data_IF_923827679619
#
_entry.id   IF_923827679619
#
_cell.length_a   1.000
_cell.length_b   1.000
_cell.length_c   1.000
_cell.angle_alpha   90.00
_cell.angle_beta   90.00
_cell.angle_gamma   90.00
#
_symmetry.space_group_name_H-M   'P 1'
#
loop_
_entity.id
_entity.type
_entity.pdbx_description
1 polymer ?
#
# COMPACT_ATOMS: atom_id res chain seq x y z
N UNK A 1 6.46 2.67 46.76
CA UNK A 1 5.26 1.21 46.46
C UNK A 1 6.34 0.50 45.64
N UNK A 2 6.26 -1.06 46.14
CA UNK A 2 6.29 -2.09 46.26
C UNK A 2 5.36 -2.88 44.85
N UNK A 3 6.61 -2.97 43.82
CA UNK A 3 5.23 -3.77 42.87
C UNK A 3 5.62 -5.44 42.92
N UNK A 4 4.76 -6.28 43.36
CA UNK A 4 4.91 -7.94 43.59
C UNK A 4 4.40 -8.67 42.25
N UNK A 5 5.58 -9.41 41.74
CA UNK A 5 5.57 -9.87 40.33
C UNK A 5 5.24 -11.07 40.31
N UNK A 6 3.83 -12.31 40.31
CA UNK A 6 3.29 -13.40 40.62
C UNK A 6 4.11 -14.23 40.18
N UNK A 7 4.48 -15.52 40.71
CA UNK A 7 5.73 -16.72 40.36
C UNK A 7 5.08 -17.44 39.40
N UNK A 8 3.45 -17.35 39.13
CA UNK A 8 2.60 -18.17 38.16
C UNK A 8 2.33 -17.12 37.08
N UNK A 9 2.32 -17.22 35.71
CA UNK A 9 1.75 -16.37 34.73
C UNK A 9 -0.39 -16.70 34.66
N UNK A 10 -0.50 -15.43 34.98
CA UNK A 10 -2.23 -14.95 35.08
C UNK A 10 -2.85 -14.67 33.93
N UNK A 11 -1.76 -14.60 32.80
CA UNK A 11 -2.41 -14.51 31.64
C UNK A 11 -0.93 -14.93 30.44
N UNK A 12 -1.75 -14.78 29.15
CA UNK A 12 -0.46 -15.19 27.91
C UNK A 12 -0.44 -13.83 27.22
N UNK A 13 0.74 -12.77 27.53
CA UNK A 13 0.65 -11.63 25.88
C UNK A 13 0.96 -12.49 24.73
N UNK A 14 0.15 -12.13 23.66
CA UNK A 14 -0.03 -12.47 22.50
C UNK A 14 0.45 -11.49 21.92
N UNK A 15 0.80 -12.53 20.00
CA UNK A 15 1.53 -11.58 19.26
C UNK A 15 1.17 -10.03 18.11
N UNK A 16 -0.60 -9.72 19.09
CA UNK A 16 -1.34 -8.77 18.20
C UNK A 16 -0.41 -7.80 18.48
N UNK A 17 0.63 -7.29 19.61
CA UNK A 17 1.23 -6.07 19.16
C UNK A 17 1.94 -5.78 18.07
N UNK A 18 2.44 -7.03 17.56
CA UNK A 18 3.47 -6.69 16.30
C UNK A 18 2.43 -7.64 15.04
N UNK A 19 1.44 -7.14 14.98
CA UNK A 19 0.51 -7.80 13.77
C UNK A 19 0.55 -6.84 12.75
N UNK A 20 0.98 -5.46 12.54
CA UNK A 20 0.90 -4.52 11.86
C UNK A 20 1.72 -2.93 11.75
N UNK A 21 2.57 -2.94 11.12
CA UNK A 21 3.05 -1.59 11.10
C UNK A 21 2.85 -0.71 10.30
N UNK A 22 2.63 0.94 10.62
CA UNK A 22 2.66 1.74 9.60
C UNK A 22 3.53 1.81 8.40
N UNK A 23 3.39 2.58 7.54
CA UNK A 23 4.41 3.26 6.72
C UNK A 23 3.69 4.50 6.06
N UNK A 24 4.84 5.03 5.21
CA UNK A 24 4.80 5.79 4.35
C UNK A 24 3.65 5.61 3.24
N UNK A 25 3.63 6.48 2.19
CA UNK A 25 3.51 6.37 0.80
C UNK A 25 3.81 4.81 0.06
N UNK A 26 3.28 4.48 -0.58
CA UNK A 26 3.69 3.05 -1.40
C UNK A 26 4.97 3.18 -1.91
N UNK A 27 4.91 4.05 -2.77
CA UNK A 27 5.95 4.41 -3.97
C UNK A 27 7.24 4.91 -3.39
N UNK A 28 7.50 4.97 -1.79
CA UNK A 28 8.80 5.15 -1.24
C UNK A 28 9.51 3.61 -0.95
N UNK A 29 8.58 2.89 -0.59
CA UNK A 29 9.34 1.23 -0.75
C UNK A 29 9.83 1.07 -1.97
N UNK A 30 10.22 1.69 -2.83
CA UNK A 30 11.37 1.91 -3.73
C UNK A 30 12.67 2.28 -3.79
N UNK A 31 12.62 3.40 -2.65
CA UNK A 31 13.84 3.80 -2.26
C UNK A 31 14.75 2.88 -1.02
N UNK A 32 16.10 2.88 -1.80
CA UNK A 32 16.68 1.62 -0.84
C UNK A 32 16.95 2.33 0.60
N UNK A 33 16.95 3.62 0.84
CA UNK A 33 16.74 3.82 2.09
C UNK A 33 16.05 3.14 3.58
N UNK A 34 14.55 3.08 2.43
CA UNK A 34 13.55 2.89 3.10
C UNK A 34 13.58 1.54 3.39
N UNK A 35 14.24 0.24 2.01
CA UNK A 35 14.48 -0.87 2.16
C UNK A 35 15.23 -1.63 3.34
N UNK A 36 16.05 -0.94 3.03
CA UNK A 36 17.61 -1.08 3.99
C UNK A 36 16.70 -1.28 5.75
N UNK A 37 16.20 0.28 6.17
CA UNK A 37 15.06 0.45 7.57
C UNK A 37 14.76 -0.91 7.46
N UNK A 38 13.72 -1.38 6.53
CA UNK A 38 12.01 -2.50 6.92
C UNK A 38 13.16 -3.54 7.22
N UNK A 39 14.52 -4.05 6.44
CA UNK A 39 15.16 -5.02 6.61
C UNK A 39 15.80 -5.36 8.31
N UNK A 40 16.27 -3.72 8.70
CA UNK A 40 16.67 -3.95 10.12
C UNK A 40 14.96 -4.28 10.52
N UNK A 41 13.61 -3.04 10.72
CA UNK A 41 12.78 -4.06 11.39
C UNK A 41 12.11 -5.39 11.34
N UNK A 42 12.09 -5.51 10.42
CA UNK A 42 11.65 -7.15 10.19
C UNK A 42 12.65 -8.20 10.62
N UNK A 43 14.32 -7.85 10.80
CA UNK A 43 15.03 -8.82 11.89
C UNK A 43 15.18 -8.85 13.23
N UNK A 44 14.94 -7.03 13.76
CA UNK A 44 14.99 -7.23 15.04
C UNK A 44 13.33 -7.27 15.64
N UNK A 45 12.19 -7.37 15.00
CA UNK A 45 10.82 -7.46 15.77
C UNK A 45 9.87 -8.35 14.74
N UNK A 46 10.30 -8.20 13.47
CA UNK A 46 9.03 -9.31 12.90
C UNK A 46 7.56 -9.03 12.52
N UNK A 47 7.11 -7.88 12.01
CA UNK A 47 5.57 -7.88 11.90
C UNK A 47 5.38 -8.69 10.83
N UNK A 48 4.11 -8.69 10.95
CA UNK A 48 3.27 -9.76 9.80
C UNK A 48 3.06 -8.88 8.78
N UNK A 49 1.84 -7.93 8.95
CA UNK A 49 1.92 -6.78 8.11
C UNK A 49 2.46 -5.38 7.73
N UNK A 50 2.45 -5.01 6.71
CA UNK A 50 2.44 -3.20 6.26
C UNK A 50 1.57 -2.56 6.15
N UNK A 51 1.54 -1.45 6.12
CA UNK A 51 -0.29 -0.57 5.78
C UNK A 51 0.44 0.49 5.81
N UNK A 52 0.05 1.22 4.80
CA UNK A 52 0.71 2.66 3.99
C UNK A 52 -0.71 3.20 2.92
N UNK A 53 -0.22 4.47 2.81
CA UNK A 53 -1.24 5.03 1.83
C UNK A 53 -0.68 5.14 0.12
N UNK A 54 -1.84 5.05 -0.78
CA UNK A 54 -1.50 5.58 -2.07
C UNK A 54 -0.93 4.79 -2.81
N UNK A 55 -1.14 3.62 -2.86
CA UNK A 55 -1.29 2.49 -3.85
C UNK A 55 -1.96 2.38 -5.11
N UNK A 56 -2.65 3.25 -4.99
CA UNK A 56 -3.65 3.97 -6.31
C UNK A 56 -3.12 5.56 -6.84
N UNK A 57 -2.83 5.88 -6.27
CA UNK A 57 -2.13 7.07 -6.30
C UNK A 57 -1.00 7.56 -7.58
N UNK A 58 -1.15 8.32 -8.40
CA UNK A 58 -0.13 8.47 -9.63
C UNK A 58 1.40 8.46 -9.40
N UNK A 59 2.14 8.16 -8.13
CA UNK A 59 3.19 7.75 -7.69
C UNK A 59 3.53 6.47 -8.06
N UNK A 60 2.85 5.06 -7.89
CA UNK A 60 2.55 4.04 -8.25
C UNK A 60 2.33 3.82 -9.98
N UNK A 61 1.76 4.47 -10.26
CA UNK A 61 1.20 4.86 -11.83
C UNK A 61 0.21 3.49 -12.49
N UNK A 62 -0.45 3.01 -11.50
CA UNK A 62 -0.99 2.27 -11.90
C UNK A 62 -1.90 2.13 -12.98
N UNK A 63 -2.65 3.35 -13.35
CA UNK A 63 -3.92 3.96 -13.89
C UNK A 63 -3.83 4.81 -14.98
N UNK A 64 -3.39 4.30 -16.06
CA UNK A 64 -2.57 5.06 -16.97
C UNK A 64 -3.51 5.05 -18.46
N UNK A 65 -4.50 6.10 -18.48
CA UNK A 65 -5.13 6.86 -19.43
C UNK A 65 -4.33 6.92 -20.82
N UNK A 66 -4.73 6.52 -22.44
CA UNK A 66 -3.88 7.17 -23.09
C UNK A 66 -5.16 6.78 -24.18
N UNK A 67 -4.48 7.42 -25.47
CA UNK A 67 -5.72 8.01 -26.55
C UNK A 67 -4.62 6.91 -27.72
N UNK A 68 -5.48 6.27 -28.04
CA UNK A 68 -5.69 5.58 -29.59
C UNK A 68 -6.57 5.34 -30.35
N UNK A 69 -6.20 5.61 -32.15
CA UNK A 69 -7.24 5.82 -32.90
C UNK A 69 -8.31 7.03 -32.68
N UNK A 70 -8.06 7.83 -31.76
CA UNK A 70 -9.21 8.88 -31.29
C UNK A 70 -9.87 8.46 -30.30
N UNK A 71 -9.69 7.27 -29.99
CA UNK A 71 -10.38 6.95 -28.62
C UNK A 71 -9.41 6.90 -27.06
N UNK A 72 -10.41 7.02 -26.26
CA UNK A 72 -9.89 7.22 -24.74
C UNK A 72 -9.78 5.49 -24.01
N UNK A 73 -8.41 5.32 -23.72
CA UNK A 73 -8.38 3.65 -23.47
C UNK A 73 -7.35 3.76 -22.47
N UNK A 74 -7.40 2.83 -20.79
CA UNK A 74 -6.84 2.39 -19.76
C UNK A 74 -6.08 1.35 -20.18
N UNK A 75 -4.97 1.77 -19.17
CA UNK A 75 -4.09 0.90 -19.18
C UNK A 75 -3.67 0.53 -17.55
N UNK A 76 -3.42 -0.65 -17.16
CA UNK A 76 -3.07 -1.08 -16.02
C UNK A 76 -1.61 -0.98 -16.01
N UNK A 77 -0.81 -0.73 -15.14
CA UNK A 77 0.75 -0.76 -15.61
C UNK A 77 0.78 -0.83 -13.83
N UNK A 78 1.71 -2.26 -13.64
CA UNK A 78 1.90 -3.09 -12.54
C UNK A 78 3.22 -2.88 -12.01
N UNK A 79 4.50 -2.41 -12.61
CA UNK A 79 5.58 -2.53 -12.75
C UNK A 79 6.68 -2.25 -11.09
N UNK A 80 5.95 -1.32 -10.67
CA UNK A 80 5.96 -0.10 -9.19
C UNK A 80 5.46 -1.41 -8.35
N UNK A 81 4.28 -1.69 -8.44
CA UNK A 81 3.71 -2.20 -7.76
C UNK A 81 4.25 -3.54 -7.50
N UNK A 82 4.78 -4.42 -8.46
CA UNK A 82 5.28 -5.52 -8.76
C UNK A 82 6.80 -5.25 -7.59
N UNK A 83 7.67 -4.69 -8.03
CA UNK A 83 8.60 -4.41 -7.42
C UNK A 83 8.30 -4.04 -5.92
N UNK A 84 7.46 -3.42 -5.24
CA UNK A 84 7.35 -2.93 -3.97
C UNK A 84 7.04 -4.43 -3.03
N UNK A 85 5.46 -4.97 -3.97
CA UNK A 85 5.20 -6.09 -3.24
C UNK A 85 6.23 -7.49 -3.13
N UNK A 86 7.19 -7.48 -4.22
CA UNK A 86 8.29 -8.49 -4.27
C UNK A 86 9.08 -8.24 -2.84
N UNK A 87 9.52 -6.62 -2.90
CA UNK A 87 10.61 -6.54 -1.61
C UNK A 87 9.77 -6.86 -0.72
N UNK A 88 8.45 -6.63 -0.35
CA UNK A 88 7.65 -7.09 1.19
C UNK A 88 8.10 -7.98 1.52
N UNK A 89 7.62 -9.33 0.39
CA UNK A 89 7.15 -10.74 0.58
C UNK A 89 9.04 -11.39 0.84
N UNK A 90 9.90 -10.99 -0.02
CA UNK A 90 11.31 -11.02 0.16
C UNK A 90 11.23 -10.90 1.75
N UNK A 91 11.28 -10.13 2.63
CA UNK A 91 11.31 -9.60 3.82
C UNK A 91 10.33 -10.17 4.65
N UNK A 92 9.66 -10.88 4.27
CA UNK A 92 8.16 -12.28 5.20
C UNK A 92 7.69 -10.87 5.83
N UNK A 93 7.19 -10.04 5.29
CA UNK A 93 5.88 -9.51 5.38
C UNK A 93 5.13 -8.77 4.96
N UNK A 94 3.61 -8.66 4.59
CA UNK A 94 2.32 -9.30 3.65
C UNK A 94 1.87 -7.58 3.89
N UNK A 95 1.41 -7.31 2.73
CA UNK A 95 1.05 -5.74 2.33
C UNK A 95 -0.63 -6.06 2.81
N UNK A 96 -0.76 -4.99 4.26
CA UNK A 96 -2.25 -5.01 4.13
C UNK A 96 -3.00 -3.38 3.67
N UNK A 97 -3.41 -3.73 2.72
CA UNK A 97 -3.37 -2.63 1.21
C UNK A 97 -4.73 -2.06 1.31
N UNK A 98 -4.17 -0.56 1.11
CA UNK A 98 -5.30 0.39 1.07
C UNK A 98 -5.64 0.74 -0.42
N UNK A 99 -7.00 1.15 -0.72
CA UNK A 99 -7.22 0.81 -1.54
C UNK A 99 -7.39 2.57 -2.11
N UNK A 100 -6.15 3.40 -2.09
CA UNK A 100 -6.24 4.99 -2.60
C UNK A 100 -4.82 5.62 -2.87
N UNK A 101 -4.94 6.66 -2.46
CA UNK A 101 -5.90 8.16 -3.48
C UNK A 101 -6.38 7.28 -4.71
N UNK A 102 -6.68 8.54 -5.09
CA UNK A 102 -7.73 8.26 -6.35
C UNK A 102 -6.88 9.03 -7.57
N UNK A 103 -6.28 7.93 -8.86
CA UNK A 103 -5.36 8.91 -9.37
C UNK A 103 -5.89 9.90 -9.90
N UNK A 104 -4.98 10.36 -10.42
CA UNK A 104 -5.49 11.90 -10.76
C UNK A 104 -6.55 12.17 -11.85
N UNK A 105 -6.41 11.33 -13.03
CA UNK A 105 -6.87 11.06 -14.24
C UNK A 105 -8.22 10.38 -13.93
N UNK A 106 -8.93 9.77 -12.92
CA UNK A 106 -10.13 9.50 -12.50
C UNK A 106 -10.78 10.49 -11.50
N UNK A 107 -10.07 11.32 -10.78
CA UNK A 107 -10.65 12.06 -10.38
C UNK A 107 -12.01 13.04 -10.42
N UNK A 108 -12.91 13.32 -9.65
CA UNK A 108 -14.03 14.24 -10.29
C UNK A 108 -13.57 15.37 -10.02
N UNK A 109 -12.49 15.84 -8.97
CA UNK A 109 -12.13 17.34 -8.63
C UNK A 109 -10.66 17.37 -8.00
N UNK A 110 -10.17 18.60 -7.59
CA UNK A 110 -8.93 18.68 -7.55
C UNK A 110 -8.29 18.76 -6.61
N UNK A 111 -9.47 18.41 -5.40
CA UNK A 111 -8.93 18.60 -3.97
C UNK A 111 -8.20 17.26 -3.74
N UNK A 112 -6.68 17.59 -2.99
CA UNK A 112 -5.97 17.10 -2.45
C UNK A 112 -5.11 16.85 -0.97
N UNK A 113 -4.42 15.54 -0.80
CA UNK A 113 -3.99 16.08 0.78
C UNK A 113 -2.64 15.45 0.67
N UNK A 114 -2.05 15.89 1.31
CA UNK A 114 -0.55 15.69 1.91
C UNK A 114 0.57 16.92 0.89
N UNK A 115 1.82 16.53 0.97
CA UNK A 115 2.42 17.82 0.10
C UNK A 115 2.62 16.52 -1.07
N UNK A 116 2.37 15.63 -1.49
CA UNK A 116 2.59 14.95 -2.61
C UNK A 116 1.26 14.88 -3.27
N UNK A 117 0.42 15.56 -3.10
CA UNK A 117 -0.50 15.91 -3.49
C UNK A 117 -1.90 14.34 -4.00
N UNK A 118 -2.06 13.60 -3.18
CA UNK A 118 -3.13 12.29 -3.19
C UNK A 118 -4.04 12.92 -3.34
N UNK A 119 -5.13 12.21 -4.48
CA UNK A 119 -6.19 13.14 -4.69
C UNK A 119 -7.07 12.60 -3.73
N UNK A 120 -8.18 13.30 -3.21
CA UNK A 120 -9.40 12.41 -2.43
C UNK A 120 -10.70 12.86 -2.58
N UNK A 121 -10.71 13.11 -4.06
CA UNK A 121 -12.04 13.64 -4.61
C UNK A 121 -12.90 12.05 -5.05
N UNK A 122 -13.83 11.68 -4.88
CA UNK A 122 -14.54 10.28 -5.40
C UNK A 122 -14.37 10.41 -6.96
N UNK A 123 -14.30 8.87 -8.03
CA UNK A 123 -14.36 8.87 -9.06
C UNK A 123 -14.92 9.65 -9.54
N UNK A 124 -14.89 10.34 -11.33
CA UNK A 124 -15.81 10.84 -12.13
C UNK A 124 -16.29 9.46 -12.89
N UNK A 125 -15.92 8.48 -12.99
CA UNK A 125 -16.33 7.22 -13.85
C UNK A 125 -16.36 6.10 -12.62
N UNK A 126 -17.34 5.88 -11.85
CA UNK A 126 -17.28 4.59 -11.10
C UNK A 126 -17.16 3.29 -11.30
N UNK A 127 -17.71 3.13 -13.43
CA UNK A 127 -17.17 1.75 -13.63
C UNK A 127 -15.91 1.42 -14.02
N UNK A 128 -15.35 2.56 -13.90
CA UNK A 128 -13.69 2.67 -14.46
C UNK A 128 -13.06 1.93 -13.05
N UNK A 129 -13.59 3.05 -11.99
CA UNK A 129 -12.62 3.06 -10.37
C UNK A 129 -13.28 0.89 -10.37
N UNK A 130 -14.30 0.73 -10.29
CA UNK A 130 -14.67 -0.79 -10.37
C UNK A 130 -13.61 -1.58 -10.92
N UNK A 131 -13.13 -1.48 -12.20
CA UNK A 131 -12.48 -2.27 -12.92
C UNK A 131 -10.60 -2.03 -12.84
N UNK A 132 -10.40 -0.56 -11.99
CA UNK A 132 -9.22 -0.37 -11.48
C UNK A 132 -8.76 -1.48 -10.29
N UNK A 133 -10.07 -1.45 -9.71
CA UNK A 133 -9.73 -2.25 -8.40
C UNK A 133 -9.83 -3.77 -8.69
N UNK A 134 -10.44 -4.24 -9.32
CA UNK A 134 -10.36 -5.66 -10.16
C UNK A 134 -9.39 -5.59 -10.96
N UNK A 135 -8.93 -5.18 -11.81
CA UNK A 135 -7.23 -4.98 -12.59
C UNK A 135 -5.77 -5.11 -11.75
N UNK A 136 -6.43 -4.26 -10.14
CA UNK A 136 -5.29 -4.70 -9.08
C UNK A 136 -5.24 -5.79 -8.70
N UNK A 137 -6.53 -6.03 -8.14
CA UNK A 137 -6.69 -7.17 -7.33
C UNK A 137 -6.80 -8.96 -8.07
N UNK A 138 -6.87 -8.59 -9.24
CA UNK A 138 -6.44 -9.69 -10.37
C UNK A 138 -5.25 -9.91 -10.27
N UNK A 139 -4.43 -8.91 -10.42
CA UNK A 139 -2.76 -9.16 -11.03
C UNK A 139 -2.32 -9.80 -9.87
N UNK A 140 -2.57 -9.09 -8.72
CA UNK A 140 -2.06 -9.16 -6.87
C UNK A 140 -2.19 -11.24 -7.04
N UNK A 141 -3.17 -11.55 -7.29
CA UNK A 141 -3.94 -12.80 -7.63
C UNK A 141 -2.89 -13.99 -8.22
N UNK A 142 -2.94 -13.12 -9.55
CA UNK A 142 -2.14 -14.32 -10.82
C UNK A 142 -0.64 -14.31 -10.44
N UNK A 143 -0.16 -13.49 -10.08
CA UNK A 143 1.49 -13.05 -9.47
C UNK A 143 2.10 -14.36 -8.48
#
# INVERSE_FOLDING_TARGET
MRIDVPRQPTARLCDAWRHCVGTGRFDLALRRDYQDSLALVQREIGFRHIRGHGLLSDGTGIHQPYEHAGERRVRHAFTYVDQIVDAYLDLGIEPFLELGFMPSQLASGEDTVFWWKGNITPPRDEAEWADLVRGVLRHLIDR
#
